data_IF_165468454024
#
_entry.id   IF_165468454024
#
_cell.length_a   1.000
_cell.length_b   1.000
_cell.length_c   1.000
_cell.angle_alpha   90.00
_cell.angle_beta   90.00
_cell.angle_gamma   90.00
#
_symmetry.space_group_name_H-M   'P 1'
#
loop_
_entity.id
_entity.type
_entity.pdbx_description
1 polymer ?
#
# COMPACT_ATOMS: atom_id res chain seq x y z
N UNK A 1 -2.66 -15.32 1.62
CA UNK A 1 -2.75 -15.31 0.53
C UNK A 1 -1.83 -14.85 -0.23
N UNK A 2 -1.68 -15.10 -2.43
CA UNK A 2 -0.52 -14.23 -2.53
C UNK A 2 -0.06 -13.15 -2.20
N UNK A 3 -1.35 -12.15 -2.22
CA UNK A 3 -1.03 -10.80 -2.15
C UNK A 3 -0.35 -10.77 -0.72
N UNK A 4 -0.44 -11.43 0.89
CA UNK A 4 0.30 -10.93 1.79
C UNK A 4 1.92 -11.10 1.29
N UNK A 5 2.20 -12.32 0.58
CA UNK A 5 3.57 -12.56 0.44
C UNK A 5 4.17 -11.24 -0.55
N UNK A 6 3.52 -10.46 -1.47
CA UNK A 6 3.67 -9.59 -2.03
C UNK A 6 4.14 -8.37 -1.45
N UNK A 7 2.82 -8.25 -0.46
CA UNK A 7 3.00 -6.85 0.91
C UNK A 7 4.18 -7.38 1.10
N UNK A 8 4.65 -8.21 1.84
CA UNK A 8 5.48 -8.46 2.47
C UNK A 8 7.56 -8.40 1.89
N UNK A 9 7.31 -8.40 0.21
CA UNK A 9 8.11 -8.06 0.05
C UNK A 9 8.39 -6.86 -0.61
N UNK A 10 7.09 -6.21 -0.12
CA UNK A 10 7.12 -4.50 -0.49
C UNK A 10 7.94 -4.05 0.24
N UNK A 11 7.47 -5.01 1.72
CA UNK A 11 7.89 -4.26 3.09
C UNK A 11 8.97 -4.16 2.85
N UNK A 12 10.28 -5.27 3.15
CA UNK A 12 11.44 -5.72 2.50
C UNK A 12 11.97 -4.93 1.52
N UNK A 13 11.74 -4.51 0.95
CA UNK A 13 12.06 -3.44 -0.42
C UNK A 13 11.98 -2.29 0.47
N UNK A 14 10.72 -1.65 0.84
CA UNK A 14 10.71 -0.28 1.44
C UNK A 14 11.84 -0.16 2.38
N UNK A 15 11.96 -0.79 3.32
CA UNK A 15 12.76 -0.94 4.93
C UNK A 15 14.32 -1.16 4.70
N UNK A 16 14.59 -2.60 3.30
CA UNK A 16 16.04 -2.67 3.24
C UNK A 16 16.48 -3.83 3.89
N UNK A 17 15.39 -4.44 4.56
CA UNK A 17 15.10 -6.17 5.52
C UNK A 17 15.49 -7.29 4.62
N UNK A 18 17.25 -7.87 4.44
CA UNK A 18 17.58 -8.77 3.68
C UNK A 18 17.60 -8.63 2.55
N UNK A 19 17.48 -7.43 2.03
CA UNK A 19 17.94 -6.79 0.36
C UNK A 19 17.87 -5.30 0.80
N UNK A 20 18.48 -4.41 -0.29
CA UNK A 20 19.07 -3.52 -0.91
C UNK A 20 17.54 -2.63 -0.84
N UNK A 21 17.78 -1.64 -0.09
CA UNK A 21 16.38 -0.14 -0.06
C UNK A 21 16.51 -0.11 -1.57
N UNK A 22 14.86 -0.64 -1.83
CA UNK A 22 14.70 0.00 -3.27
C UNK A 22 13.02 0.51 -3.33
N UNK A 23 12.72 1.66 -3.02
CA UNK A 23 11.39 2.12 -3.04
C UNK A 23 10.80 2.34 -4.66
N UNK A 24 10.93 1.41 -5.67
CA UNK A 24 10.31 1.59 -7.36
C UNK A 24 9.62 0.14 -6.99
N UNK A 25 10.99 -0.99 -6.47
CA UNK A 25 10.49 -2.27 -5.95
C UNK A 25 9.36 -2.05 -5.56
N UNK A 26 9.63 -1.24 -4.24
CA UNK A 26 8.60 -1.34 -3.64
C UNK A 26 7.66 -0.82 -3.74
N UNK A 27 7.18 0.00 -4.67
CA UNK A 27 6.04 0.57 -5.42
C UNK A 27 5.11 -0.48 -5.65
N UNK A 28 6.24 -1.40 -6.64
CA UNK A 28 5.78 -2.04 -7.83
C UNK A 28 5.29 -3.33 -7.01
N UNK A 29 5.47 -3.84 -5.90
CA UNK A 29 4.93 -4.79 -5.56
C UNK A 29 3.62 -4.42 -4.52
N UNK A 30 3.77 -2.93 -3.61
CA UNK A 30 2.63 -2.72 -3.25
C UNK A 30 1.38 -2.00 -4.74
N UNK A 31 1.70 -2.08 -5.50
CA UNK A 31 0.48 -1.72 -6.32
C UNK A 31 0.11 -3.01 -6.73
N UNK A 32 0.66 -4.47 -6.98
CA UNK A 32 0.51 -6.11 -7.51
C UNK A 32 -0.35 -6.17 -6.02
N UNK A 33 -0.10 -6.21 -4.71
CA UNK A 33 -0.95 -6.46 -3.45
C UNK A 33 -2.20 -5.70 -3.63
N UNK A 34 -2.46 -3.95 -3.70
CA UNK A 34 -3.46 -3.21 -3.99
C UNK A 34 -4.52 -4.05 -4.95
N UNK A 35 -3.65 -4.17 -6.20
CA UNK A 35 -4.96 -4.84 -7.46
C UNK A 35 -5.27 -5.98 -6.30
N UNK A 36 -4.98 -7.17 -5.85
CA UNK A 36 -5.40 -8.20 -5.29
C UNK A 36 -6.37 -7.35 -3.94
N UNK A 37 -6.93 -6.88 -3.73
CA UNK A 37 -7.86 -6.24 -2.78
C UNK A 37 -7.33 -5.93 -1.81
N UNK A 38 -5.42 -6.25 -1.04
CA UNK A 38 -4.87 -5.89 -0.17
C UNK A 38 -5.09 -4.73 0.49
N UNK A 39 -5.79 -4.22 1.85
CA UNK A 39 -6.23 -2.91 2.00
C UNK A 39 -4.55 -2.46 2.74
N UNK A 40 -3.92 -3.34 3.43
CA UNK A 40 -2.78 -2.56 3.99
C UNK A 40 -1.57 -1.85 2.55
N UNK A 41 -1.95 -2.80 1.11
CA UNK A 41 -0.88 -2.46 0.28
C UNK A 41 -1.61 -0.93 0.00
N UNK A 42 -2.81 -0.39 -0.19
CA UNK A 42 -3.16 0.85 -0.23
C UNK A 42 -2.64 1.88 1.02
N UNK A 43 -2.68 1.08 2.19
CA UNK A 43 -2.08 2.35 3.28
C UNK A 43 -0.58 2.36 2.74
N UNK A 44 0.20 1.53 2.96
CA UNK A 44 1.66 1.97 2.01
C UNK A 44 2.13 2.38 1.12
N UNK A 45 0.91 2.61 -0.33
CA UNK A 45 0.90 3.42 -1.38
C UNK A 45 0.70 4.99 -0.74
N UNK A 46 -0.45 4.85 0.11
CA UNK A 46 -0.55 6.51 0.41
C UNK A 46 0.32 6.97 1.27
N UNK A 47 1.11 5.91 2.32
CA UNK A 47 2.23 6.92 2.99
C UNK A 47 3.24 7.07 1.80
N UNK A 48 3.71 6.73 1.15
CA UNK A 48 4.78 6.89 -0.04
C UNK A 48 4.32 8.09 -0.47
N UNK A 49 3.32 8.22 -1.02
CA UNK A 49 2.68 9.68 -1.46
C UNK A 49 2.88 10.46 -0.75
N UNK A 50 2.42 10.93 0.54
CA UNK A 50 2.25 11.04 1.77
C UNK A 50 3.63 11.67 1.93
N UNK A 51 4.62 11.01 1.55
CA UNK A 51 6.26 11.40 2.40
C UNK A 51 7.24 11.72 1.18
N UNK A 52 6.81 11.28 -0.11
CA UNK A 52 7.20 11.41 -1.47
C UNK A 52 8.65 10.13 -1.32
N UNK A 53 8.86 9.22 -0.42
CA UNK A 53 9.74 8.62 -0.81
C UNK A 53 9.45 6.83 -2.30
N UNK A 54 10.38 7.94 -2.85
CA UNK A 54 10.81 6.84 -4.38
C UNK A 54 9.72 7.34 -5.39
N UNK A 55 8.53 8.25 -4.98
CA UNK A 55 7.25 8.55 -5.78
C UNK A 55 7.38 10.36 -5.47
N UNK A 56 6.83 10.85 -6.76
CA UNK A 56 7.02 12.26 -6.38
C UNK A 56 5.54 12.51 -5.01
N UNK A 57 6.01 12.98 -4.21
CA UNK A 57 5.18 13.55 -2.51
C UNK A 57 3.79 14.21 -3.79
N UNK A 58 2.13 13.58 -2.84
CA UNK A 58 1.06 13.86 -3.71
C UNK A 58 0.41 13.84 -2.70
N UNK A 59 -0.25 14.85 -1.88
CA UNK A 59 -1.34 14.94 -0.58
C UNK A 59 -2.35 14.58 -1.48
N UNK A 60 -2.76 15.01 -2.30
CA UNK A 60 -4.26 14.61 -2.84
C UNK A 60 -4.34 13.12 -3.10
N UNK A 61 -3.08 12.73 -4.11
CA UNK A 61 -3.41 11.23 -4.47
C UNK A 61 -3.24 9.93 -2.68
N UNK A 62 -2.51 10.97 -2.09
CA UNK A 62 -2.33 9.95 -0.68
C UNK A 62 -3.93 10.34 0.10
N UNK A 63 -4.17 10.92 0.31
CA UNK A 63 -5.40 11.39 0.63
C UNK A 63 -6.66 10.60 0.13
N UNK A 64 -6.90 10.06 -1.22
CA UNK A 64 -7.59 9.45 -1.89
C UNK A 64 -7.41 8.11 -1.82
N UNK A 65 -6.00 7.43 -1.62
CA UNK A 65 -5.78 6.05 -1.00
C UNK A 65 -6.76 6.05 0.25
N UNK A 66 -5.76 6.51 1.34
CA UNK A 66 -6.76 6.67 2.53
C UNK A 66 -7.86 6.56 3.21
N UNK A 67 -8.48 7.41 1.71
CA UNK A 67 -10.12 7.33 2.02
C UNK A 67 -10.44 5.69 1.79
N UNK A 68 -9.82 5.30 0.63
CA UNK A 68 -9.98 4.05 0.27
C UNK A 68 -10.10 2.65 1.07
N UNK A 69 -8.35 3.17 2.39
CA UNK A 69 -8.31 2.29 3.25
C UNK A 69 -9.44 2.28 4.67
N UNK A 70 -10.24 3.33 4.52
CA UNK A 70 -11.13 3.53 5.87
C UNK A 70 -12.21 3.41 5.29
N UNK A 71 -12.45 3.17 4.33
CA UNK A 71 -14.17 2.88 3.76
C UNK A 71 -14.20 1.32 3.46
N UNK A 72 -12.89 0.61 2.85
CA UNK A 72 -13.03 -0.47 3.24
C UNK A 72 -13.06 -1.26 4.48
N UNK A 73 -12.00 -0.56 5.98
CA UNK A 73 -12.68 -1.01 6.96
C UNK A 73 -14.06 -0.59 7.59
N UNK A 74 -14.55 -0.29 6.76
CA UNK A 74 -16.33 0.12 7.51
C UNK A 74 -17.21 -0.89 6.43
N UNK A 75 -16.20 -1.17 5.83
CA UNK A 75 -18.04 -2.67 4.33
C UNK A 75 -17.89 -3.60 5.32
N UNK A 76 -16.93 -4.24 5.65
CA UNK A 76 -17.46 -5.23 6.56
C UNK A 76 -18.66 -5.16 7.92
N UNK A 77 -19.15 -3.69 8.26
CA UNK A 77 -20.14 -3.64 8.61
C UNK A 77 -20.98 -2.74 8.24
N UNK A 78 -21.24 -2.48 6.75
CA UNK A 78 -21.97 -2.15 6.00
C UNK A 78 -22.82 -3.05 5.14
N UNK A 79 -22.79 -4.59 4.79
CA UNK A 79 -23.42 -5.16 3.90
C UNK A 79 -24.14 -6.64 4.69
N UNK A 80 -23.70 -6.09 5.84
CA UNK A 80 -24.80 -7.25 6.78
C UNK A 80 -26.15 -6.71 7.20
N UNK A 81 -26.86 -7.49 5.97
CA UNK A 81 -28.43 -7.15 6.12
C UNK A 81 -29.11 -7.64 5.27
#
# INVERSE_FOLDING_TARGET
>A
SYSEGQLMLGVMYYNGHGVRRDYNLAIKWFQAASHSGHVLAYYNLAQMHATGNGILRSCPTATDLFKIVAERGSWSNMFTE
#
